data_IF_260061885344
#
_entry.id   IF_260061885344
#
_cell.length_a   1.000
_cell.length_b   1.000
_cell.length_c   1.000
_cell.angle_alpha   90.00
_cell.angle_beta   90.00
_cell.angle_gamma   90.00
#
_symmetry.space_group_name_H-M   'P 1'
#
loop_
_entity.id
_entity.type
_entity.pdbx_description
1 polymer ?
#
# COMPACT_ATOMS: atom_id res chain seq x y z
N UNK A 1 22.06 -24.35 0.37
CA UNK A 1 21.33 -23.07 0.24
C UNK A 1 20.42 -24.10 -0.19
N UNK A 2 18.89 -24.27 0.23
CA UNK A 2 17.71 -24.71 0.39
C UNK A 2 16.89 -24.45 -0.55
N UNK A 3 16.08 -24.18 -2.23
CA UNK A 3 15.71 -23.40 -2.39
C UNK A 3 13.99 -23.53 -2.42
N UNK A 4 13.84 -24.14 -1.35
CA UNK A 4 11.90 -24.66 -1.03
C UNK A 4 11.32 -23.19 -0.44
N UNK A 5 12.34 -22.94 0.60
CA UNK A 5 11.50 -21.90 1.47
C UNK A 5 11.36 -20.21 1.03
N UNK A 6 12.44 -20.15 0.24
CA UNK A 6 11.96 -18.74 -0.59
C UNK A 6 10.52 -18.60 -1.34
N UNK A 7 10.27 -19.58 -2.09
CA UNK A 7 9.30 -19.44 -3.31
C UNK A 7 7.81 -19.65 -1.72
N UNK A 8 7.87 -20.23 -1.06
CA UNK A 8 6.02 -20.25 -0.78
C UNK A 8 5.99 -18.82 0.21
N UNK A 9 6.87 -18.21 0.40
CA UNK A 9 6.13 -16.97 1.00
C UNK A 9 5.68 -16.23 0.42
N UNK A 10 6.95 -15.63 -0.85
CA UNK A 10 6.37 -15.44 -1.65
C UNK A 10 5.36 -15.63 -3.10
N UNK A 11 4.49 -17.04 -3.03
CA UNK A 11 3.48 -16.96 -2.96
C UNK A 11 2.26 -16.71 -2.07
N UNK A 12 2.23 -16.66 -0.78
CA UNK A 12 1.07 -15.43 0.07
C UNK A 12 1.71 -14.11 0.06
N UNK A 13 3.01 -13.64 0.17
CA UNK A 13 2.97 -12.17 -0.30
C UNK A 13 2.10 -11.97 -1.92
N UNK A 14 2.26 -12.68 -3.02
CA UNK A 14 1.41 -12.80 -4.38
C UNK A 14 0.34 -12.49 -4.50
N UNK A 15 -0.49 -13.58 -3.76
CA UNK A 15 -1.88 -13.69 -2.79
C UNK A 15 -1.88 -12.22 -1.92
N UNK A 16 -1.87 -11.76 -1.59
CA UNK A 16 -1.85 -11.00 -0.81
C UNK A 16 -2.14 -9.48 -1.67
N UNK A 17 -0.60 -9.30 -2.40
CA UNK A 17 -0.70 -8.47 -3.71
C UNK A 17 -2.09 -8.59 -4.54
N UNK A 18 -2.36 -9.04 -4.54
CA UNK A 18 -4.15 -9.34 -5.23
C UNK A 18 -5.36 -8.72 -4.43
N UNK A 19 -5.13 -8.56 -3.39
CA UNK A 19 -6.23 -8.16 -2.37
C UNK A 19 -7.07 -9.34 -1.72
N UNK A 20 -7.07 -10.59 -2.16
CA UNK A 20 -7.62 -11.66 -2.25
C UNK A 20 -7.15 -12.73 -0.94
N UNK A 21 -7.94 -12.40 0.12
CA UNK A 21 -7.41 -13.00 1.81
C UNK A 21 -7.50 -14.66 1.43
N UNK A 22 -8.63 -15.14 0.73
CA UNK A 22 -9.08 -16.30 0.41
C UNK A 22 -8.07 -16.64 0.16
N UNK A 23 -7.76 -16.52 -1.30
CA UNK A 23 -6.29 -16.87 -2.21
C UNK A 23 -4.92 -16.95 -0.74
N UNK A 24 -4.79 -15.70 -0.17
CA UNK A 24 -4.12 -15.77 1.03
C UNK A 24 -3.97 -16.58 1.91
N UNK A 25 -4.69 -16.88 2.15
CA UNK A 25 -5.19 -18.22 3.34
C UNK A 25 -4.60 -19.33 2.14
N UNK A 26 -5.56 -19.73 1.34
CA UNK A 26 -4.95 -21.22 0.85
C UNK A 26 -3.52 -21.29 0.52
N UNK A 27 -2.74 -20.13 0.12
CA UNK A 27 -1.36 -20.12 0.01
C UNK A 27 -0.56 -20.22 1.08
N UNK A 28 -0.86 -18.93 2.18
CA UNK A 28 -0.70 -19.65 4.07
C UNK A 28 -0.42 -21.31 4.09
N UNK A 29 -1.67 -21.85 3.71
CA UNK A 29 -2.01 -23.55 4.47
C UNK A 29 -1.01 -24.12 3.39
N UNK A 30 -0.50 -23.60 1.99
CA UNK A 30 0.32 -24.45 1.37
C UNK A 30 1.98 -24.18 1.80
N UNK A 31 2.42 -23.31 2.22
CA UNK A 31 3.77 -22.96 2.37
C UNK A 31 4.03 -23.05 3.87
N UNK A 32 2.73 -24.06 4.63
CA UNK A 32 3.24 -24.32 6.18
C UNK A 32 3.63 -22.96 6.92
N UNK A 33 2.95 -22.26 6.64
CA UNK A 33 3.16 -21.03 7.36
C UNK A 33 1.88 -21.35 8.69
N UNK A 34 2.35 -20.66 9.68
CA UNK A 34 1.73 -21.36 11.01
C UNK A 34 0.22 -20.91 11.04
N UNK A 35 -0.79 -21.71 11.25
CA UNK A 35 -2.58 -20.89 10.95
C UNK A 35 -2.62 -19.63 12.37
N UNK A 36 -1.62 -20.02 13.21
CA UNK A 36 -1.82 -19.18 14.63
C UNK A 36 -1.26 -18.31 13.94
N UNK A 37 -0.06 -17.72 13.26
CA UNK A 37 0.13 -16.20 13.06
C UNK A 37 -0.96 -15.73 11.65
N UNK A 38 -0.79 -16.33 10.54
CA UNK A 38 -1.31 -15.98 9.50
C UNK A 38 -3.06 -15.66 9.69
N UNK A 39 -4.06 -16.50 10.77
CA UNK A 39 -5.37 -16.45 10.76
C UNK A 39 -5.85 -14.77 10.84
N UNK A 40 -4.98 -14.90 12.20
CA UNK A 40 -5.66 -13.58 12.81
C UNK A 40 -5.18 -12.43 12.13
N UNK A 41 -4.07 -12.48 11.47
CA UNK A 41 -3.78 -11.15 10.27
C UNK A 41 -4.71 -11.20 9.42
N UNK A 42 -4.98 -11.74 8.75
CA UNK A 42 -6.71 -12.06 7.49
C UNK A 42 -7.10 -11.62 8.11
N UNK A 43 -7.86 -11.61 9.49
CA UNK A 43 -9.06 -11.35 10.42
C UNK A 43 -8.83 -9.88 10.44
N UNK A 44 -7.34 -9.83 11.14
CA UNK A 44 -7.58 -7.94 10.93
C UNK A 44 -7.64 -7.14 9.64
N UNK A 45 -6.92 -7.88 9.02
CA UNK A 45 -6.77 -7.29 7.50
C UNK A 45 -9.12 -7.01 6.64
N UNK A 46 -9.38 -8.27 7.07
CA UNK A 46 -10.85 -8.67 6.60
C UNK A 46 -11.80 -7.09 7.11
N UNK A 47 -11.25 -7.10 8.64
CA UNK A 47 -12.46 -5.87 9.62
C UNK A 47 -12.33 -4.54 9.03
N UNK A 48 -11.01 -4.62 8.19
CA UNK A 48 -10.72 -3.07 7.90
C UNK A 48 -11.73 -2.44 6.80
N UNK A 49 -12.06 -1.01 6.20
CA UNK A 49 -12.69 -0.89 5.58
C UNK A 49 -11.74 -0.92 4.20
N UNK A 50 -12.43 -1.39 2.75
CA UNK A 50 -11.33 -2.16 1.89
C UNK A 50 -10.35 -1.04 1.76
N UNK A 51 -10.47 0.18 1.48
CA UNK A 51 -9.14 0.92 0.81
C UNK A 51 -8.03 1.02 2.30
N UNK A 52 -8.37 0.63 3.64
CA UNK A 52 -7.75 0.46 3.83
C UNK A 52 -6.89 -0.92 4.45
N UNK A 53 -7.61 -1.65 4.07
CA UNK A 53 -7.18 -2.70 4.07
C UNK A 53 -5.85 -3.09 2.76
N UNK A 54 -6.23 -2.32 1.28
CA UNK A 54 -5.31 -2.49 0.59
C UNK A 54 -3.84 -1.64 1.08
N UNK A 55 -4.41 -0.57 1.84
CA UNK A 55 -3.28 0.12 2.09
C UNK A 55 -2.59 -0.87 3.10
N UNK A 56 -3.20 -0.78 4.14
CA UNK A 56 -1.65 -1.93 4.56
C UNK A 56 -0.85 -2.73 4.19
N UNK A 57 -1.49 -3.75 3.23
CA UNK A 57 -1.08 -4.72 2.61
C UNK A 57 -0.11 -4.02 1.54
N UNK A 58 -0.41 -2.99 0.93
CA UNK A 58 0.71 -2.48 -0.02
C UNK A 58 2.31 -2.20 1.11
N UNK A 59 1.71 -1.45 1.74
CA UNK A 59 2.91 -1.19 3.05
C UNK A 59 3.92 -1.94 3.45
N UNK A 60 3.10 -3.23 3.81
CA UNK A 60 3.80 -4.71 4.21
C UNK A 60 4.59 -4.97 2.50
N UNK A 61 3.57 -4.94 2.01
CA UNK A 61 4.33 -5.51 0.56
C UNK A 61 5.40 -4.29 -0.02
N UNK A 62 5.85 -3.23 0.50
CA UNK A 62 6.39 -2.42 -0.13
C UNK A 62 6.15 -1.67 -1.67
N UNK A 63 4.59 -1.85 -1.52
CA UNK A 63 4.37 -1.35 -2.63
C UNK A 63 3.85 0.08 -2.08
N UNK A 64 4.88 0.96 -2.38
CA UNK A 64 4.26 2.38 -2.30
C UNK A 64 3.93 3.39 -3.17
N UNK A 65 3.59 3.16 -3.99
CA UNK A 65 2.89 3.47 -5.24
C UNK A 65 1.41 3.08 -5.39
N UNK A 66 0.77 2.06 -4.45
CA UNK A 66 0.06 1.66 -5.16
C UNK A 66 -0.97 2.09 -3.39
N UNK A 67 -0.38 1.82 -2.32
CA UNK A 67 -0.50 1.95 -1.00
C UNK A 67 -0.77 3.65 -0.71
N UNK A 68 -0.16 4.96 -1.78
CA UNK A 68 -0.49 5.77 -1.99
C UNK A 68 -2.15 6.13 -2.18
N UNK A 69 -2.54 5.67 -3.40
CA UNK A 69 -3.85 5.53 -3.87
C UNK A 69 -4.66 4.70 -3.32
N UNK A 70 -4.47 3.65 -2.56
CA UNK A 70 -5.20 3.77 -1.66
C UNK A 70 -5.46 4.11 -0.74
N UNK A 71 -4.74 5.22 0.74
CA UNK A 71 -4.95 5.68 1.64
C UNK A 71 -5.86 7.12 0.73
N UNK A 72 -5.17 7.50 -0.21
CA UNK A 72 -6.31 8.89 -0.65
C UNK A 72 -7.23 8.54 -0.83
N UNK A 73 -8.01 6.84 -1.26
CA UNK A 73 -9.10 6.67 -1.34
C UNK A 73 -9.87 6.32 -0.39
N UNK A 74 -8.96 6.30 0.56
CA UNK A 74 -9.67 6.05 2.21
C UNK A 74 -10.26 7.36 2.83
N UNK A 75 -10.07 8.53 2.20
CA UNK A 75 -10.80 9.85 2.65
C UNK A 75 -9.81 10.49 3.11
N UNK A 76 -10.36 12.41 3.43
CA UNK A 76 -9.54 12.83 4.09
C UNK A 76 -8.82 12.95 5.37
N UNK A 77 -9.71 11.82 6.29
CA UNK A 77 -9.78 11.25 7.37
C UNK A 77 -8.40 11.11 7.60
N UNK A 78 -7.54 10.51 6.47
CA UNK A 78 -6.33 9.68 6.42
C UNK A 78 -5.02 10.45 6.03
N UNK A 79 -5.27 11.97 5.81
CA UNK A 79 -3.94 12.77 4.99
C UNK A 79 -2.72 12.51 5.62
N UNK A 80 -2.93 12.97 7.32
CA UNK A 80 -1.61 12.66 8.22
C UNK A 80 -0.66 11.19 7.79
N UNK A 81 -1.23 10.13 7.72
CA UNK A 81 -0.93 9.11 6.66
C UNK A 81 0.07 8.73 5.39
N UNK A 82 -1.23 9.99 4.75
CA UNK A 82 -0.65 10.46 3.60
C UNK A 82 0.76 10.71 3.17
N UNK A 83 0.62 12.00 4.22
CA UNK A 83 2.02 13.02 4.19
C UNK A 83 2.50 12.19 4.72
N UNK A 84 3.00 11.21 5.77
CA UNK A 84 3.74 10.35 6.73
C UNK A 84 4.57 9.41 5.33
N UNK A 85 3.59 8.37 4.74
CA UNK A 85 3.98 7.52 3.74
C UNK A 85 4.86 8.23 2.90
N UNK A 86 4.94 9.73 2.20
CA UNK A 86 5.78 10.53 0.99
C UNK A 86 6.74 11.16 2.05
N UNK A 87 7.08 11.35 2.96
CA UNK A 87 8.12 11.59 3.87
C UNK A 87 9.47 10.54 3.97
N UNK A 88 8.60 9.32 4.34
CA UNK A 88 9.19 7.86 4.72
C UNK A 88 9.96 7.70 3.71
N UNK A 89 9.54 7.98 2.02
CA UNK A 89 10.56 7.65 0.81
C UNK A 89 10.93 9.04 0.15
N UNK A 90 11.79 9.70 0.84
CA UNK A 90 12.53 10.74 -0.14
C UNK A 90 13.83 10.38 -0.90
N UNK A 91 14.43 8.93 -0.35
CA UNK A 91 15.48 8.55 -1.39
C UNK A 91 16.19 7.86 -2.26
N UNK A 92 15.31 7.30 -2.88
CA UNK A 92 14.97 6.55 -4.08
C UNK A 92 15.15 7.44 -5.66
N UNK A 93 14.83 8.41 -5.42
CA UNK A 93 14.52 9.07 -6.70
C UNK A 93 15.54 10.87 -6.48
N UNK A 94 16.32 11.02 -7.66
CA UNK A 94 17.18 12.45 -7.71
C UNK A 94 15.53 13.41 -7.23
N UNK A 95 16.37 14.74 -5.89
CA UNK A 95 15.06 15.28 -5.65
C UNK A 95 14.32 16.13 -6.16
N UNK A 96 14.21 16.04 -7.61
CA UNK A 96 13.30 16.65 -8.32
C UNK A 96 12.65 15.82 -8.87
N UNK A 97 12.36 14.49 -8.04
CA UNK A 97 12.05 13.35 -9.58
C UNK A 97 10.88 12.45 -8.17
N UNK A 98 11.04 12.69 -6.82
CA UNK A 98 10.34 11.86 -6.09
C UNK A 98 8.71 12.76 -6.08
N UNK A 99 8.80 14.03 -5.94
CA UNK A 99 7.65 14.93 -5.90
C UNK A 99 7.15 14.54 -7.15
N UNK A 100 7.15 15.09 -8.29
CA UNK A 100 6.84 14.81 -9.69
C UNK A 100 6.25 13.21 -9.80
N UNK A 101 6.67 11.85 -9.23
CA UNK A 101 6.48 10.64 -8.73
C UNK A 101 4.82 10.20 -8.29
N UNK A 102 5.23 10.89 -7.29
CA UNK A 102 4.26 10.85 -6.16
C UNK A 102 2.62 11.70 -7.05
N UNK A 103 3.05 13.07 -7.45
CA UNK A 103 2.29 13.76 -7.93
C UNK A 103 1.10 13.30 -9.12
N UNK A 104 2.46 12.11 -9.82
CA UNK A 104 1.86 11.46 -11.43
C UNK A 104 1.01 10.75 -10.44
N UNK A 105 1.44 9.78 -9.82
CA UNK A 105 1.00 8.49 -9.26
C UNK A 105 -0.87 8.60 -9.06
N UNK A 106 -0.64 10.28 -8.15
CA UNK A 106 -2.15 10.79 -7.55
C UNK A 106 -2.92 11.36 -8.92
N UNK A 107 -2.23 11.90 -9.49
CA UNK A 107 -3.05 12.50 -10.84
C UNK A 107 -3.64 11.46 -11.85
N UNK A 108 -2.90 10.31 -12.12
CA UNK A 108 -3.71 9.03 -12.77
C UNK A 108 -3.98 8.06 -11.72
N UNK A 109 -4.31 8.32 -10.77
CA UNK A 109 -5.22 7.30 -9.80
C UNK A 109 -6.63 7.71 -10.63
N UNK A 110 -7.72 6.54 -10.43
CA UNK A 110 -9.39 6.75 -10.34
C UNK A 110 -9.94 7.25 -9.19
N UNK A 111 -8.99 8.27 -8.59
CA UNK A 111 -9.64 8.66 -7.63
C UNK A 111 -10.56 10.14 -7.88
N UNK A 112 -11.74 10.59 -7.61
CA UNK A 112 -12.62 11.67 -8.04
C UNK A 112 -11.96 12.96 -8.45
N UNK A 113 -12.10 13.52 -9.26
CA UNK A 113 -11.36 14.83 -9.92
C UNK A 113 -11.07 16.16 -8.75
N UNK A 114 -12.47 16.35 -7.59
CA UNK A 114 -12.18 16.88 -6.72
C UNK A 114 -11.49 16.91 -5.77
N UNK A 115 -10.80 15.60 -5.74
CA UNK A 115 -9.48 14.87 -4.34
C UNK A 115 -8.25 15.39 -5.19
N UNK A 116 -8.59 15.22 -6.54
CA UNK A 116 -7.07 15.46 -7.51
C UNK A 116 -6.44 17.06 -7.54
N UNK A 117 -7.71 17.76 -6.98
CA UNK A 117 -7.64 19.62 -7.12
C UNK A 117 -6.89 19.55 -5.45
N UNK A 118 -7.33 19.07 -4.67
CA UNK A 118 -7.37 19.35 -3.29
C UNK A 118 -6.30 19.09 -3.12
N UNK A 119 -5.57 17.49 -3.69
CA UNK A 119 -3.88 16.86 -3.61
C UNK A 119 -2.95 17.96 -4.39
N UNK A 120 -3.29 18.44 -5.24
CA UNK A 120 -2.64 19.94 -6.28
C UNK A 120 -2.10 20.64 -5.09
N UNK A 121 -3.31 20.79 -4.56
CA UNK A 121 -3.04 22.46 -3.50
C UNK A 121 -2.07 21.54 -2.15
N UNK A 122 -2.49 20.59 -1.49
CA UNK A 122 -1.27 19.63 -0.50
C UNK A 122 0.02 19.68 -0.98
N UNK A 123 0.24 19.04 -2.39
CA UNK A 123 1.44 19.02 -3.14
C UNK A 123 2.41 20.22 -2.73
N UNK A 124 1.46 21.05 -3.59
CA UNK A 124 2.07 22.34 -3.94
C UNK A 124 2.40 23.32 -2.57
N UNK A 125 1.53 23.09 -1.56
CA UNK A 125 2.12 23.83 0.04
C UNK A 125 2.98 23.39 0.57
N UNK A 126 3.35 22.13 0.02
CA UNK A 126 4.32 20.92 0.72
C UNK A 126 5.83 21.44 0.00
N UNK A 127 5.73 21.12 -0.99
CA UNK A 127 7.18 21.94 -2.09
C UNK A 127 7.19 23.44 -1.77
N UNK A 128 6.67 24.35 -1.35
CA UNK A 128 6.60 25.39 -1.62
C UNK A 128 7.07 25.87 -0.04
N UNK A 129 7.43 25.38 0.88
CA UNK A 129 7.79 25.91 2.27
C UNK A 129 9.06 24.68 2.53
#
# INVERSE_FOLDING_TARGET
MNPRLFDNEAVFEAALGLFDLNLAAIAALNSHSDPKEFIPYLQELERMPEPLMHFNIDIELQRFDSALKNIVSAGDGYFPDCMNLMKKKPSDFPAGSSANHYKYVLLNSAVPQYEKKKLWLMTAKYFLN
#
